data_IF_181754845426
#
_entry.id   IF_181754845426
#
_cell.length_a   1.000
_cell.length_b   1.000
_cell.length_c   1.000
_cell.angle_alpha   90.00
_cell.angle_beta   90.00
_cell.angle_gamma   90.00
#
_symmetry.space_group_name_H-M   'P 1'
#
loop_
_entity.id
_entity.type
_entity.pdbx_description
1 polymer ?
#
# COMPACT_ATOMS: atom_id res chain seq x y z
N UNK A 1 1.81 25.68 6.02
CA UNK A 1 0.28 24.67 6.37
C UNK A 1 0.73 22.95 6.51
N UNK A 2 0.49 22.79 7.67
CA UNK A 2 0.47 21.32 7.90
C UNK A 2 0.16 20.40 6.79
N UNK A 3 1.24 19.03 6.12
CA UNK A 3 0.49 18.22 5.62
C UNK A 3 -0.74 17.66 6.05
N UNK A 4 -1.82 17.29 5.97
CA UNK A 4 -2.91 16.59 6.26
C UNK A 4 -2.09 15.28 5.87
N UNK A 5 -2.22 14.48 7.14
CA UNK A 5 -1.45 13.48 7.16
C UNK A 5 -2.92 12.41 6.17
N UNK A 6 -2.84 11.62 5.60
CA UNK A 6 -3.81 10.90 4.76
C UNK A 6 -5.21 9.87 5.81
N UNK A 7 -5.67 9.94 5.51
CA UNK A 7 -6.71 8.94 6.70
C UNK A 7 -7.11 7.86 6.07
N UNK A 8 -7.14 6.78 7.03
CA UNK A 8 -7.40 4.96 6.85
C UNK A 8 -8.53 4.84 6.62
N UNK A 9 -9.09 4.68 6.13
CA UNK A 9 -10.59 3.27 6.00
C UNK A 9 -10.56 1.87 5.83
N UNK A 10 -10.59 1.07 6.69
CA UNK A 10 -9.95 -0.37 6.24
C UNK A 10 -11.41 -1.36 6.81
N UNK A 11 -11.82 -1.97 5.97
CA UNK A 11 -12.77 -3.03 5.81
C UNK A 11 -11.93 -4.41 6.56
N UNK A 12 -12.86 -5.10 6.49
CA UNK A 12 -13.05 -6.64 6.84
C UNK A 12 -12.72 -7.49 6.22
N UNK A 13 -13.65 -9.15 6.17
CA UNK A 13 -13.39 -9.81 4.78
C UNK A 13 -14.95 -9.84 5.03
N UNK A 14 -15.86 -8.60 5.16
CA UNK A 14 -17.64 -9.18 4.81
C UNK A 14 -17.85 -8.05 3.89
N UNK A 15 -18.88 -8.26 3.23
CA UNK A 15 -19.23 -7.43 2.61
C UNK A 15 -19.39 -5.97 3.40
N UNK A 16 -19.30 -5.07 2.93
CA UNK A 16 -19.49 -4.02 3.96
C UNK A 16 -19.68 -2.53 3.06
N UNK A 17 -20.21 -1.47 3.97
CA UNK A 17 -20.70 -0.51 3.35
C UNK A 17 -19.42 0.56 3.66
N UNK A 18 -18.24 0.86 3.75
CA UNK A 18 -17.52 1.82 3.91
C UNK A 18 -17.34 3.60 3.34
N UNK A 19 -16.89 4.24 4.11
CA UNK A 19 -17.47 5.67 3.76
C UNK A 19 -16.03 6.71 4.21
N UNK A 20 -15.23 7.35 3.62
CA UNK A 20 -13.91 8.06 3.56
C UNK A 20 -14.90 9.88 4.54
N UNK A 21 -13.54 10.43 4.20
CA UNK A 21 -14.43 11.84 5.01
C UNK A 21 -14.54 13.01 3.35
N UNK A 22 -14.44 14.52 3.81
CA UNK A 22 -13.87 15.18 3.10
C UNK A 22 -12.55 15.76 3.11
N UNK A 23 -11.75 15.06 3.47
CA UNK A 23 -9.92 15.01 3.20
C UNK A 23 -9.53 14.16 2.61
N UNK A 24 -8.32 13.51 1.98
CA UNK A 24 -7.48 12.69 1.50
C UNK A 24 -7.58 11.29 2.45
N UNK A 25 -8.86 10.60 2.43
CA UNK A 25 -8.58 8.98 2.27
C UNK A 25 -7.84 8.27 1.54
N UNK A 26 -7.32 6.98 2.06
CA UNK A 26 -7.14 5.68 1.59
C UNK A 26 -8.20 4.89 2.20
N UNK A 27 -8.79 3.62 1.34
CA UNK A 27 -9.84 3.36 1.48
C UNK A 27 -9.66 2.02 0.98
N UNK A 28 -9.86 0.71 1.95
CA UNK A 28 -9.59 -0.51 1.38
C UNK A 28 -10.72 -1.46 2.31
N UNK A 29 -11.25 -1.91 0.94
CA UNK A 29 -12.51 -2.58 1.35
C UNK A 29 -12.28 -3.75 1.93
N UNK A 30 -10.93 -4.94 1.59
CA UNK A 30 -10.45 -6.00 2.43
C UNK A 30 -11.09 -7.35 1.23
N UNK A 31 -11.65 -8.17 1.99
CA UNK A 31 -12.44 -8.78 1.23
C UNK A 31 -14.25 -8.77 1.65
N UNK A 32 -14.74 -9.70 0.94
CA UNK A 32 -15.94 -9.07 0.45
C UNK A 32 -16.70 -8.30 -0.66
N UNK A 33 -18.15 -8.41 -1.29
CA UNK A 33 -18.12 -7.39 -1.99
C UNK A 33 -18.88 -6.13 -1.41
N UNK A 34 -17.48 -4.92 -1.35
CA UNK A 34 -17.60 -4.26 -0.83
C UNK A 34 -18.56 -2.88 -1.66
N UNK A 35 -19.05 -1.69 -0.61
CA UNK A 35 -19.68 -0.63 -1.41
C UNK A 35 -18.44 0.72 -1.02
N UNK A 36 -17.86 1.48 -1.86
CA UNK A 36 -16.91 2.32 -1.22
C UNK A 36 -17.05 3.52 -1.58
N UNK A 37 -16.89 4.76 -0.68
CA UNK A 37 -17.62 5.96 -0.67
C UNK A 37 -16.23 6.92 -0.40
N UNK A 38 -15.43 7.60 -1.25
CA UNK A 38 -14.43 8.67 -0.75
C UNK A 38 -14.69 9.97 -0.23
N UNK A 39 -15.93 10.33 -0.53
CA UNK A 39 -16.19 11.68 0.21
C UNK A 39 -15.85 12.84 -0.97
N UNK A 40 -15.61 14.16 -0.36
CA UNK A 40 -14.63 15.20 -1.04
C UNK A 40 -13.13 14.81 -0.57
N UNK A 41 -12.32 15.53 -1.59
CA UNK A 41 -10.75 14.86 -1.68
C UNK A 41 -10.43 14.44 -2.74
N UNK A 42 -8.88 14.30 -2.88
CA UNK A 42 -8.22 13.06 -3.61
C UNK A 42 -8.08 11.74 -3.38
N UNK A 43 -8.51 10.77 -3.32
CA UNK A 43 -9.38 9.73 -2.40
C UNK A 43 -8.46 8.59 -3.02
N UNK A 44 -7.72 7.85 -2.65
CA UNK A 44 -7.35 6.07 -3.46
C UNK A 44 -7.93 5.03 -2.88
N UNK A 45 -8.36 4.23 -3.87
CA UNK A 45 -8.90 3.27 -3.66
C UNK A 45 -8.50 2.19 -3.76
N UNK A 46 -8.09 1.64 -2.71
CA UNK A 46 -7.20 0.00 -2.66
C UNK A 46 -7.91 -0.97 -3.23
N UNK A 47 -7.35 -1.88 -4.04
CA UNK A 47 -8.29 -2.73 -4.73
C UNK A 47 -7.07 -3.75 -4.63
N UNK A 48 -7.02 -4.88 -3.80
CA UNK A 48 -6.18 -6.19 -4.34
C UNK A 48 -6.98 -7.61 -4.51
N UNK A 49 -6.18 -8.34 -5.24
CA UNK A 49 -6.66 -9.70 -5.40
C UNK A 49 -7.23 -10.45 -4.57
N UNK A 50 -8.38 -11.27 -5.12
CA UNK A 50 -9.22 -11.67 -4.11
C UNK A 50 -10.12 -11.01 -3.31
N UNK A 51 -10.25 -9.28 -3.20
CA UNK A 51 -11.07 -8.65 -2.64
C UNK A 51 -12.59 -8.59 -2.90
N UNK A 52 -12.63 -9.05 -4.28
CA UNK A 52 -14.14 -9.47 -4.14
C UNK A 52 -15.26 -8.58 -5.39
N UNK A 53 -16.50 -8.72 -5.53
CA UNK A 53 -16.96 -7.85 -6.36
C UNK A 53 -17.16 -6.43 -6.02
N UNK A 54 -16.45 -5.54 -5.58
CA UNK A 54 -16.73 -4.11 -5.10
C UNK A 54 -16.96 -3.11 -6.16
N UNK A 55 -17.69 -2.28 -5.81
CA UNK A 55 -18.43 -0.70 -6.31
C UNK A 55 -17.79 0.27 -5.67
N UNK A 56 -17.78 1.12 -6.36
CA UNK A 56 -16.84 2.81 -6.08
C UNK A 56 -17.71 3.54 -6.29
N UNK A 57 -18.40 4.46 -5.38
CA UNK A 57 -19.54 4.82 -5.49
C UNK A 57 -19.86 6.40 -6.18
N UNK A 58 -18.32 7.37 -5.53
CA UNK A 58 -18.56 9.08 -6.14
C UNK A 58 -16.84 8.68 -6.49
N UNK A 59 -16.16 7.60 -7.43
CA UNK A 59 -14.81 8.53 -8.04
C UNK A 59 -14.91 9.58 -8.68
N UNK A 60 -14.39 10.21 -9.00
CA UNK A 60 -13.98 11.29 -9.39
C UNK A 60 -12.33 11.11 -9.83
N UNK A 61 -12.95 11.20 -11.49
CA UNK A 61 -11.79 10.94 -12.29
C UNK A 61 -11.24 11.84 -13.12
N UNK A 62 -10.37 11.56 -14.28
CA UNK A 62 -9.78 12.97 -14.36
C UNK A 62 -8.11 13.50 -13.81
N UNK A 63 -7.19 14.64 -13.75
CA UNK A 63 -6.13 15.07 -13.25
C UNK A 63 -6.71 15.72 -11.74
N UNK A 64 -6.34 15.45 -11.03
CA UNK A 64 -6.50 16.00 -9.58
C UNK A 64 -7.55 14.77 -8.62
N UNK A 65 -7.91 14.38 -9.59
CA UNK A 65 -9.28 13.73 -8.70
C UNK A 65 -8.73 12.26 -8.19
N UNK A 66 -9.67 11.22 -7.91
CA UNK A 66 -9.01 10.34 -7.49
C UNK A 66 -8.05 9.09 -7.78
N UNK A 67 -7.44 8.22 -6.91
CA UNK A 67 -6.68 7.32 -7.81
C UNK A 67 -7.16 5.97 -7.49
N UNK A 68 -7.17 4.87 -8.14
CA UNK A 68 -7.32 3.27 -7.74
C UNK A 68 -6.10 2.73 -7.78
N UNK A 69 -5.72 2.19 -6.89
CA UNK A 69 -4.47 1.50 -6.38
C UNK A 69 -4.88 -0.11 -6.46
N UNK A 70 -4.21 -0.59 -7.55
CA UNK A 70 -4.74 -1.85 -8.28
C UNK A 70 -3.33 -2.77 -7.75
N UNK A 71 -3.30 -4.09 -7.07
CA UNK A 71 -2.41 -4.54 -6.37
C UNK A 71 -2.20 -6.29 -6.38
N UNK A 72 -1.17 -6.72 -7.07
CA UNK A 72 -1.35 -7.73 -7.43
C UNK A 72 -2.27 -8.31 -8.28
N UNK A 73 -2.90 -7.50 -9.09
CA UNK A 73 -3.86 -8.14 -10.05
C UNK A 73 -3.30 -8.11 -11.59
N UNK A 74 -1.95 -8.03 -11.75
CA UNK A 74 -1.29 -8.39 -13.15
C UNK A 74 -1.44 -6.91 -14.05
N UNK A 75 -1.88 -6.26 -13.79
CA UNK A 75 -1.85 -5.02 -14.85
C UNK A 75 -0.49 -4.51 -15.21
N UNK A 76 -0.29 -4.37 -15.94
CA UNK A 76 1.26 -3.90 -16.51
C UNK A 76 1.28 -2.27 -16.57
N UNK A 77 0.05 -1.65 -17.10
CA UNK A 77 -0.14 -0.45 -16.54
C UNK A 77 -1.11 0.13 -17.12
N UNK A 78 -1.35 1.47 -16.43
CA UNK A 78 -2.98 1.65 -17.24
C UNK A 78 -3.74 1.40 -18.07
N UNK A 79 -2.79 1.13 -19.52
CA UNK A 79 -3.75 1.10 -20.47
C UNK A 79 -3.90 -0.39 -20.55
N UNK A 80 -3.90 -1.23 -19.70
CA UNK A 80 -3.93 -2.95 -19.21
C UNK A 80 -4.88 -2.68 -18.63
N UNK A 81 -5.54 -1.62 -17.66
CA UNK A 81 -6.23 -1.65 -16.96
C UNK A 81 -7.40 -1.13 -17.49
N UNK A 82 -7.43 -0.21 -18.75
CA UNK A 82 -8.64 0.52 -19.75
C UNK A 82 -8.76 -0.28 -20.83
N UNK A 83 -7.71 -1.32 -21.09
CA UNK A 83 -8.47 -2.32 -22.42
C UNK A 83 -9.15 -3.59 -21.10
N UNK A 84 -8.90 -3.59 -19.80
CA UNK A 84 -9.60 -4.65 -18.91
C UNK A 84 -11.28 -4.24 -18.68
N UNK A 85 -11.26 -2.44 -18.46
CA UNK A 85 -12.60 -1.88 -18.84
C UNK A 85 -14.11 -1.84 -19.54
N UNK A 86 -15.39 -1.42 -19.19
CA UNK A 86 -16.12 -1.38 -20.12
C UNK A 86 -16.76 -0.19 -19.77
N UNK A 87 -17.32 0.76 -20.56
CA UNK A 87 -18.67 1.50 -19.78
C UNK A 87 -19.88 0.47 -19.72
N UNK A 88 -20.75 0.43 -18.97
CA UNK A 88 -22.24 -0.33 -18.66
C UNK A 88 -22.58 0.52 -18.04
N UNK A 89 -23.76 1.55 -18.97
CA UNK A 89 -24.53 1.96 -19.05
C UNK A 89 -23.72 3.28 -18.70
N UNK A 90 -24.32 4.59 -17.28
CA UNK A 90 -23.10 5.14 -16.51
C UNK A 90 -22.29 4.95 -16.06
N UNK A 91 -22.04 3.72 -15.45
CA UNK A 91 -21.14 3.46 -15.18
C UNK A 91 -19.75 2.45 -15.68
N UNK A 92 -18.21 2.51 -15.21
CA UNK A 92 -17.36 2.10 -15.72
C UNK A 92 -16.88 0.25 -14.98
N UNK A 93 -17.18 -0.71 -16.00
CA UNK A 93 -16.78 -2.32 -14.93
C UNK A 93 -15.25 -1.94 -15.65
N UNK A 94 -14.46 -2.88 -14.75
CA UNK A 94 -13.21 -3.29 -15.21
C UNK A 94 -13.35 -4.50 -14.63
N UNK A 95 -12.50 -5.81 -15.26
CA UNK A 95 -12.41 -7.40 -15.23
C UNK A 95 -10.97 -7.43 -14.61
N UNK A 96 -11.20 -7.93 -13.58
CA UNK A 96 -9.59 -8.33 -12.76
C UNK A 96 -9.58 -9.67 -12.99
N UNK A 97 -8.23 -9.79 -12.48
CA UNK A 97 -7.35 -10.69 -12.96
C UNK A 97 -7.65 -12.33 -12.34
N UNK A 98 -8.51 -12.20 -11.40
CA UNK A 98 -8.77 -13.00 -9.92
C UNK A 98 -9.91 -13.69 -11.06
N UNK A 99 -10.71 -12.74 -12.01
CA UNK A 99 -12.34 -13.01 -12.30
C UNK A 99 -13.11 -12.18 -11.86
N UNK A 100 -12.43 -11.27 -10.90
CA UNK A 100 -13.77 -10.44 -9.79
C UNK A 100 -13.94 -8.97 -10.67
N UNK A 101 -14.42 -8.61 -10.31
CA UNK A 101 -15.11 -6.91 -11.11
C UNK A 101 -14.57 -5.65 -10.05
N UNK A 102 -14.41 -4.64 -10.33
CA UNK A 102 -14.58 -3.20 -9.75
C UNK A 102 -15.68 -2.44 -10.64
N UNK A 103 -16.73 -2.08 -10.12
CA UNK A 103 -17.88 -1.09 -10.66
C UNK A 103 -17.49 0.42 -9.79
N UNK A 104 -17.19 1.50 -11.09
CA UNK A 104 -17.22 3.10 -10.68
C UNK A 104 -18.31 3.70 -11.11
N UNK A 105 -19.22 3.58 -10.19
CA UNK A 105 -20.71 4.40 -10.29
C UNK A 105 -20.62 5.93 -10.90
N UNK A 106 -21.17 5.98 -12.23
CA UNK A 106 -21.35 7.20 -12.78
C UNK A 106 -19.77 8.11 -13.33
N UNK A 107 -19.24 7.18 -13.84
CA UNK A 107 -17.82 7.85 -14.46
C UNK A 107 -18.14 7.00 -15.86
N UNK A 108 -17.54 7.88 -16.75
CA UNK A 108 -17.73 7.84 -18.02
C UNK A 108 -15.97 6.80 -18.00
N UNK A 109 -15.75 6.16 -19.11
CA UNK A 109 -14.41 5.39 -19.06
C UNK A 109 -13.79 6.15 -19.87
N UNK A 110 -14.01 7.29 -20.82
CA UNK A 110 -13.26 8.55 -21.41
C UNK A 110 -12.63 9.12 -20.57
N UNK A 111 -12.91 9.52 -19.42
CA UNK A 111 -12.82 10.50 -18.01
C UNK A 111 -11.44 9.95 -17.17
N UNK A 112 -11.33 8.96 -17.72
CA UNK A 112 -10.12 7.84 -16.58
C UNK A 112 -9.12 8.21 -17.81
N UNK A 113 -7.54 9.00 -16.35
CA UNK A 113 -6.83 8.96 -17.02
C UNK A 113 -5.93 8.16 -16.47
N UNK A 114 -4.38 8.46 -16.84
CA UNK A 114 -2.88 7.96 -15.84
C UNK A 114 -2.67 8.33 -14.44
N UNK A 115 -3.33 9.35 -14.68
CA UNK A 115 -3.07 10.14 -13.24
C UNK A 115 -4.42 9.11 -12.60
N UNK A 116 -5.54 8.32 -12.72
CA UNK A 116 -6.41 7.62 -11.91
C UNK A 116 -6.08 6.47 -11.61
N UNK A 117 -4.97 5.80 -12.32
CA UNK A 117 -4.43 4.21 -11.94
C UNK A 117 -2.99 4.34 -11.55
N UNK A 118 -2.89 3.69 -10.40
CA UNK A 118 -2.07 3.25 -9.93
C UNK A 118 -1.76 1.74 -10.17
N UNK A 119 -1.42 1.08 -10.96
CA UNK A 119 -1.13 -0.94 -11.07
C UNK A 119 0.12 -1.09 -10.31
N UNK A 120 -0.01 -2.08 -10.01
CA UNK A 120 1.22 -2.76 -9.53
C UNK A 120 2.05 -2.20 -8.98
N UNK A 121 1.60 -1.54 -8.09
CA UNK A 121 2.93 -1.09 -6.87
C UNK A 121 3.18 -2.11 -5.92
N UNK A 122 4.19 -2.52 -6.56
CA UNK A 122 5.77 -2.91 -6.43
C UNK A 122 6.04 -1.64 -5.70
N UNK A 123 5.86 -2.20 -4.37
CA UNK A 123 6.89 -1.30 -3.44
C UNK A 123 7.93 -1.37 -3.99
N UNK A 124 8.51 -0.74 -4.13
CA UNK A 124 9.96 -1.13 -4.89
C UNK A 124 11.12 -1.74 -3.82
N UNK A 125 11.52 -2.73 -4.50
CA UNK A 125 12.08 -3.32 -3.21
C UNK A 125 13.33 -2.69 -2.84
N UNK A 126 13.79 -2.79 -2.00
CA UNK A 126 15.01 -1.59 -0.86
C UNK A 126 16.18 -1.84 -1.84
N UNK A 127 16.54 -0.89 -2.80
CA UNK A 127 17.53 -0.91 -3.41
C UNK A 127 18.87 -2.14 -2.97
N UNK A 128 19.69 -2.51 -3.92
CA UNK A 128 20.85 -3.60 -3.35
C UNK A 128 21.31 -2.95 -2.55
N UNK A 129 21.67 -3.64 -0.75
CA UNK A 129 22.55 -3.24 -0.10
C UNK A 129 24.44 -3.02 -0.61
N UNK A 130 24.49 -1.54 0.36
CA UNK A 130 25.84 -1.62 0.07
C UNK A 130 26.79 -1.32 1.23
N UNK A 131 26.13 -1.53 2.53
CA UNK A 131 26.84 -1.92 3.66
C UNK A 131 25.75 -3.39 4.14
N UNK A 132 26.87 -3.76 5.38
CA UNK A 132 26.06 -5.46 6.05
C UNK A 132 26.47 -5.13 7.13
N UNK A 133 25.30 -4.79 8.35
CA UNK A 133 25.26 -4.70 9.85
C UNK A 133 24.83 -6.06 10.21
N UNK A 134 25.07 -6.32 11.41
CA UNK A 134 24.72 -7.22 12.32
C UNK A 134 24.62 -7.07 13.93
N UNK A 135 23.65 -7.11 14.80
CA UNK A 135 23.54 -7.35 16.00
C UNK A 135 23.00 -8.82 16.64
N UNK A 136 23.60 -9.52 17.43
CA UNK A 136 23.73 -10.62 18.04
C UNK A 136 23.58 -10.91 19.26
N UNK A 137 23.70 -9.51 20.11
CA UNK A 137 23.42 -9.45 22.05
C UNK A 137 21.91 -8.65 21.90
N UNK A 138 21.04 -9.19 22.86
CA UNK A 138 19.69 -8.65 23.28
C UNK A 138 19.86 -7.41 23.48
N UNK A 139 19.22 -6.54 23.28
CA UNK A 139 19.10 -5.47 24.23
C UNK A 139 20.26 -4.03 23.83
N UNK A 140 20.58 -4.07 22.06
CA UNK A 140 21.43 -3.07 21.91
C UNK A 140 20.51 -2.52 20.26
N UNK A 141 20.96 -1.35 19.86
CA UNK A 141 21.15 -0.58 18.85
C UNK A 141 21.66 -0.75 17.92
N UNK A 142 21.08 -1.14 16.54
CA UNK A 142 21.85 -1.07 15.59
C UNK A 142 21.04 0.07 14.50
N UNK A 143 22.76 0.72 13.88
CA UNK A 143 22.52 1.83 13.21
C UNK A 143 22.86 2.04 11.79
N UNK A 144 22.29 2.08 10.37
CA UNK A 144 22.77 2.32 9.23
C UNK A 144 23.46 3.18 8.91
N UNK A 145 23.39 4.10 7.66
CA UNK A 145 24.21 5.09 7.34
C UNK A 145 23.32 5.83 6.57
N UNK A 146 24.06 6.76 5.38
CA UNK A 146 22.98 6.92 4.63
C UNK A 146 22.97 6.56 3.26
N UNK A 147 23.25 5.30 3.05
CA UNK A 147 22.93 4.70 1.86
C UNK A 147 22.26 3.28 2.05
N UNK A 148 22.02 2.68 0.99
CA UNK A 148 21.25 1.13 1.34
C UNK A 148 22.08 0.65 1.98
N UNK A 149 21.25 0.05 2.95
CA UNK A 149 22.20 -1.10 4.52
C UNK A 149 20.96 -2.50 4.38
N UNK A 150 21.97 -3.64 4.92
CA UNK A 150 21.06 -4.59 5.33
C UNK A 150 21.49 -4.47 6.95
N UNK A 151 20.67 -4.34 7.72
CA UNK A 151 20.77 -4.52 9.34
C UNK A 151 20.25 -5.97 9.57
N UNK A 152 20.43 -6.91 10.23
CA UNK A 152 20.12 -8.23 10.73
C UNK A 152 20.55 -8.20 12.39
N UNK A 153 18.96 -8.26 12.87
CA UNK A 153 19.16 -8.98 14.41
C UNK A 153 18.79 -9.81 14.32
N UNK A 154 19.74 -10.68 15.18
CA UNK A 154 19.65 -12.20 15.61
C UNK A 154 19.05 -12.38 16.90
N UNK A 155 19.23 -11.66 17.73
CA UNK A 155 18.82 -11.86 18.93
C UNK A 155 17.68 -11.25 19.18
N UNK A 156 16.93 -11.28 20.48
CA UNK A 156 15.63 -10.38 21.11
C UNK A 156 16.04 -8.96 21.47
N UNK A 157 14.72 -7.89 21.70
CA UNK A 157 14.66 -6.18 21.81
C UNK A 157 16.06 -5.90 21.38
N UNK A 158 16.43 -5.87 20.03
CA UNK A 158 17.57 -5.20 19.52
C UNK A 158 16.44 -3.39 18.69
N UNK A 159 16.75 -2.35 18.44
CA UNK A 159 16.50 -1.67 17.96
C UNK A 159 17.40 -1.44 16.71
N UNK A 160 16.84 -1.50 15.45
CA UNK A 160 16.84 -1.18 14.04
C UNK A 160 16.84 0.23 13.45
N UNK A 161 18.24 0.86 12.77
CA UNK A 161 17.55 1.64 12.33
C UNK A 161 18.45 1.96 10.88
N UNK A 162 18.17 2.14 9.89
CA UNK A 162 18.79 1.81 8.65
C UNK A 162 19.37 3.61 7.96
N UNK A 163 18.73 4.25 8.32
CA UNK A 163 19.01 5.67 8.02
C UNK A 163 18.40 6.67 7.32
N UNK A 164 19.33 6.83 5.81
CA UNK A 164 18.70 7.15 4.93
C UNK A 164 19.31 6.47 3.69
N UNK A 165 17.91 6.05 2.65
CA UNK A 165 18.57 5.29 1.57
C UNK A 165 17.83 3.75 1.71
N UNK A 166 17.22 2.89 0.72
CA UNK A 166 16.90 1.92 0.90
C UNK A 166 17.07 1.12 1.38
N UNK A 167 16.80 0.41 2.83
CA UNK A 167 17.52 -0.02 3.99
C UNK A 167 16.68 -1.73 3.95
N UNK A 168 17.10 -3.03 4.15
CA UNK A 168 16.65 -3.86 4.15
C UNK A 168 16.76 -4.45 5.91
N UNK A 169 15.82 -4.64 6.49
CA UNK A 169 15.87 -5.15 7.65
C UNK A 169 15.65 -7.02 7.77
N UNK A 170 16.46 -7.98 8.13
CA UNK A 170 16.16 -8.85 8.74
C UNK A 170 15.95 -9.31 10.34
N UNK A 171 14.60 -9.69 10.72
CA UNK A 171 14.44 -9.81 12.12
C UNK A 171 13.72 -11.71 12.45
N UNK A 172 14.95 -11.76 13.09
CA UNK A 172 14.30 -13.55 13.76
C UNK A 172 13.47 -13.46 14.83
N UNK A 173 13.35 -12.18 15.60
CA UNK A 173 12.47 -12.50 16.53
C UNK A 173 11.54 -10.78 17.24
N UNK A 174 10.84 -11.04 16.99
CA UNK A 174 9.18 -10.24 17.39
C UNK A 174 9.67 -8.89 18.33
N UNK A 175 10.17 -9.04 19.16
CA UNK A 175 10.85 -8.58 20.28
C UNK A 175 11.90 -7.04 19.48
N UNK A 176 12.10 -7.40 18.18
CA UNK A 176 12.84 -6.01 17.66
C UNK A 176 12.04 -5.41 17.23
N UNK A 177 12.59 -4.00 17.37
CA UNK A 177 12.57 -3.00 17.06
C UNK A 177 12.76 -2.03 15.67
N UNK A 178 11.89 -1.74 14.87
CA UNK A 178 12.74 -0.78 13.58
C UNK A 178 11.89 0.69 13.60
N UNK A 179 12.96 1.43 13.73
CA UNK A 179 13.10 3.20 13.66
C UNK A 179 13.59 3.61 12.50
N UNK A 180 12.26 3.90 11.50
CA UNK A 180 12.30 5.06 10.56
C UNK A 180 11.98 6.39 9.95
N UNK A 181 13.12 6.66 9.71
CA UNK A 181 12.58 8.92 9.40
C UNK A 181 11.31 8.58 8.48
N UNK A 182 10.41 9.68 8.01
CA UNK A 182 9.47 9.66 7.25
C UNK A 182 10.25 10.23 5.75
N UNK A 183 10.40 9.73 4.45
CA UNK A 183 10.59 10.02 3.71
C UNK A 183 12.50 9.43 3.02
N UNK A 184 12.12 8.76 4.41
CA UNK A 184 14.11 8.09 4.10
C UNK A 184 14.93 7.31 2.74
N UNK A 185 14.01 6.60 2.26
CA UNK A 185 14.22 5.73 1.33
C UNK A 185 12.88 4.96 0.77
N UNK A 186 12.96 3.75 0.51
CA UNK A 186 12.02 2.53 0.26
C UNK A 186 12.59 1.64 1.51
N UNK A 187 12.06 1.00 2.21
CA UNK A 187 12.96 -0.10 3.20
C UNK A 187 11.69 -1.22 3.13
N UNK A 188 12.68 -2.34 3.97
CA UNK A 188 11.90 -3.65 3.46
C UNK A 188 12.24 -4.10 4.86
N UNK A 189 11.41 -4.79 5.16
CA UNK A 189 11.72 -5.57 6.20
C UNK A 189 11.34 -7.26 5.84
N UNK A 190 12.36 -7.97 6.05
CA UNK A 190 12.43 -9.41 6.14
C UNK A 190 11.96 -10.73 7.75
N UNK A 191 10.68 -11.06 7.37
CA UNK A 191 10.86 -11.95 8.86
C UNK A 191 10.99 -13.73 8.50
N UNK A 192 12.12 -13.99 9.90
CA UNK A 192 12.48 -15.34 9.18
C UNK A 192 12.25 -16.20 10.84
N UNK A 193 10.94 -17.01 10.56
CA UNK A 193 10.37 -17.95 11.73
C UNK A 193 9.64 -17.37 12.42
N UNK A 194 9.20 -16.05 12.39
CA UNK A 194 7.94 -15.63 12.94
C UNK A 194 6.49 -15.74 12.85
N UNK A 195 5.59 -15.92 13.78
CA UNK A 195 4.39 -15.46 13.73
C UNK A 195 3.62 -14.47 14.28
N UNK A 196 3.95 -13.50 13.50
CA UNK A 196 3.32 -12.08 13.84
C UNK A 196 4.47 -11.21 14.20
N UNK A 197 5.04 -10.58 13.19
CA UNK A 197 5.34 -9.44 12.96
C UNK A 197 4.63 -8.64 12.72
N UNK A 198 4.64 -7.12 13.45
CA UNK A 198 3.30 -6.25 13.14
C UNK A 198 3.78 -4.83 13.07
N UNK A 199 3.92 -4.20 11.83
CA UNK A 199 4.49 -2.74 11.15
C UNK A 199 3.55 -1.68 11.93
N UNK A 200 2.76 -2.40 13.30
CA UNK A 200 2.07 -0.69 13.90
C UNK A 200 3.51 -0.15 13.95
N UNK A 201 4.75 -0.43 14.34
CA UNK A 201 5.67 0.05 15.75
C UNK A 201 6.44 0.85 14.13
N UNK A 202 6.34 0.30 13.06
CA UNK A 202 7.37 0.85 11.64
C UNK A 202 6.24 1.60 10.78
N UNK A 203 6.09 2.64 10.64
CA UNK A 203 5.02 3.14 10.21
C UNK A 203 5.26 3.86 8.81
N UNK A 204 6.87 4.35 9.05
CA UNK A 204 6.96 4.67 7.26
C UNK A 204 8.20 3.24 6.73
N UNK A 205 7.55 1.81 7.12
CA UNK A 205 7.99 0.27 6.22
C UNK A 205 7.60 0.47 5.21
N UNK A 206 8.25 0.45 4.00
CA UNK A 206 6.65 0.37 3.04
C UNK A 206 6.24 -1.54 2.84
N UNK A 207 7.39 -2.54 3.16
CA UNK A 207 7.27 -3.93 2.56
C UNK A 207 7.88 -4.81 3.78
N UNK A 208 6.83 -5.58 4.23
CA UNK A 208 7.23 -7.03 4.68
C UNK A 208 7.00 -8.20 4.25
#
# INVERSE_FOLDING_TARGET
MPALSPRFVIGTGAAESLAGSDGVDFIVGGKGDDTLTGGAGADTFVISRNNGDDVISDFQAGPGGDALRLQNLGFADFWAVRAASVQVGADVRISLSDGATLLLRNVSLGDLTPANVVVDWRLAWSGSPTTWLSADQPRTSLSGTSGNDQLTASAEHITLSGGAGDDTYFVWDHTNIIEEAAGAGVDTVKTYGVHGYSLATAPEVENL
#
